data_IF_939298902906
#
_entry.id   IF_939298902906
#
_cell.length_a   1.000
_cell.length_b   1.000
_cell.length_c   1.000
_cell.angle_alpha   90.00
_cell.angle_beta   90.00
_cell.angle_gamma   90.00
#
_symmetry.space_group_name_H-M   'P 1'
#
loop_
_entity.id
_entity.type
_entity.pdbx_description
1 polymer ?
#
# COMPACT_ATOMS: atom_id res chain seq x y z
N UNK A 1 17.69 6.72 -13.27
CA UNK A 1 18.39 6.25 -12.18
C UNK A 1 17.14 5.64 -11.12
N UNK A 2 16.72 5.20 -10.24
CA UNK A 2 15.86 4.56 -9.93
C UNK A 2 15.39 5.29 -8.82
N UNK A 3 13.76 5.20 -8.39
CA UNK A 3 13.24 6.06 -7.08
C UNK A 3 13.82 5.84 -6.06
N UNK A 4 14.45 4.81 -5.81
CA UNK A 4 14.77 4.18 -4.04
C UNK A 4 16.02 4.26 -4.04
N UNK A 5 17.44 4.65 -4.96
CA UNK A 5 18.50 4.42 -5.18
C UNK A 5 19.28 4.84 -4.27
N UNK A 6 18.86 6.30 -3.05
CA UNK A 6 19.28 6.24 -1.89
C UNK A 6 18.98 5.52 -0.84
N UNK A 7 18.36 4.66 -1.01
CA UNK A 7 18.23 3.64 -0.16
C UNK A 7 19.03 2.44 -0.05
N UNK A 8 19.91 1.86 0.68
CA UNK A 8 20.75 0.50 0.53
C UNK A 8 19.64 -0.52 1.23
N UNK A 9 19.71 -2.10 0.62
CA UNK A 9 18.71 -3.00 0.91
C UNK A 9 18.83 -3.11 2.49
N UNK A 10 18.83 -2.41 3.55
CA UNK A 10 18.51 -2.26 4.89
C UNK A 10 17.50 -1.17 5.16
N UNK A 11 17.57 -0.08 3.62
CA UNK A 11 17.06 0.78 3.92
C UNK A 11 17.33 2.20 4.81
N UNK A 12 18.23 2.01 4.78
CA UNK A 12 19.21 3.19 5.16
C UNK A 12 19.50 4.34 3.86
N UNK A 13 19.32 5.33 4.35
CA UNK A 13 19.29 6.26 3.41
C UNK A 13 21.30 6.99 2.91
N UNK A 14 21.39 6.78 1.97
CA UNK A 14 22.89 7.31 1.44
C UNK A 14 22.73 8.52 0.36
N UNK A 15 23.59 9.40 0.20
CA UNK A 15 23.69 10.20 -1.36
C UNK A 15 24.73 10.07 -1.95
N UNK A 16 25.75 9.12 -1.35
CA UNK A 16 26.42 8.60 -2.18
C UNK A 16 26.68 7.11 -2.28
N UNK A 17 27.45 6.89 -3.08
CA UNK A 17 28.08 5.06 -3.29
C UNK A 17 28.93 5.25 -3.87
N UNK A 18 30.55 4.47 -3.52
CA UNK A 18 31.50 4.05 -4.02
C UNK A 18 31.92 6.07 -4.41
N UNK A 19 31.98 7.13 -3.60
CA UNK A 19 32.18 8.11 -3.39
C UNK A 19 31.63 8.92 -4.93
N UNK A 20 30.77 8.72 -5.54
CA UNK A 20 29.94 9.04 -6.79
C UNK A 20 28.49 9.23 -5.84
N UNK A 21 27.64 10.38 -6.45
CA UNK A 21 26.64 10.66 -5.82
C UNK A 21 25.67 9.99 -6.55
N UNK A 22 24.58 9.68 -5.73
CA UNK A 22 23.40 8.15 -6.36
C UNK A 22 22.38 9.52 -6.98
N UNK A 23 22.32 8.63 -8.15
CA UNK A 23 21.34 9.54 -9.07
C UNK A 23 19.59 8.82 -8.69
N UNK A 24 18.79 9.43 -8.15
CA UNK A 24 17.46 8.96 -7.83
C UNK A 24 16.43 9.12 -8.56
N UNK A 25 16.50 9.89 -9.95
CA UNK A 25 15.93 10.68 -10.88
C UNK A 25 14.98 9.66 -11.41
N UNK A 26 13.82 9.86 -11.37
CA UNK A 26 13.32 8.71 -11.99
C UNK A 26 11.86 9.23 -12.98
N UNK A 27 11.35 8.38 -13.88
CA UNK A 27 10.00 9.20 -14.70
C UNK A 27 9.07 8.20 -14.76
N UNK A 28 8.00 8.17 -14.51
CA UNK A 28 6.46 7.59 -14.93
C UNK A 28 5.62 7.91 -16.12
N UNK A 29 5.25 6.66 -17.17
CA UNK A 29 4.18 7.26 -17.26
C UNK A 29 2.97 7.02 -17.06
N UNK A 30 2.17 7.88 -17.03
CA UNK A 30 0.26 7.69 -16.23
C UNK A 30 -0.23 6.71 -17.73
N UNK A 31 -1.51 6.43 -17.20
CA UNK A 31 -2.59 5.78 -17.75
C UNK A 31 -3.05 6.73 -18.87
N UNK A 32 -3.03 8.45 -18.99
CA UNK A 32 -3.52 9.23 -19.34
C UNK A 32 -2.43 9.22 -20.92
N UNK A 33 -1.23 9.01 -20.53
CA UNK A 33 0.29 9.18 -21.56
C UNK A 33 1.02 9.75 -20.95
N UNK A 34 0.59 11.06 -19.81
CA UNK A 34 1.63 12.04 -19.32
C UNK A 34 2.55 11.63 -18.95
N UNK A 35 3.55 11.64 -18.81
CA UNK A 35 5.19 11.44 -18.59
C UNK A 35 5.03 12.60 -16.98
N UNK A 36 5.19 11.89 -15.58
CA UNK A 36 5.75 12.46 -14.47
C UNK A 36 7.23 12.10 -14.60
N UNK A 37 8.16 13.22 -14.19
CA UNK A 37 9.87 13.13 -13.28
C UNK A 37 9.65 13.26 -11.76
N UNK A 38 10.38 12.65 -11.13
CA UNK A 38 10.57 12.66 -9.79
C UNK A 38 12.07 12.27 -9.55
N UNK A 39 12.15 12.98 -8.35
CA UNK A 39 13.90 12.55 -7.59
C UNK A 39 13.44 12.00 -6.45
N UNK A 40 13.92 10.59 -6.39
CA UNK A 40 13.75 10.23 -5.39
C UNK A 40 12.17 9.68 -4.36
N UNK A 41 12.60 8.83 -3.20
CA UNK A 41 11.37 8.43 -2.71
C UNK A 41 10.27 9.03 -2.15
N UNK A 42 10.71 10.46 -1.56
CA UNK A 42 9.38 11.30 -1.81
C UNK A 42 8.56 11.87 -2.52
N UNK A 43 9.23 12.10 -3.96
CA UNK A 43 8.43 12.59 -4.84
C UNK A 43 7.24 11.70 -5.55
N UNK A 44 8.34 10.59 -5.76
CA UNK A 44 7.33 9.33 -5.67
C UNK A 44 6.22 9.09 -5.15
N UNK A 45 6.40 9.27 -3.97
CA UNK A 45 5.39 9.19 -2.92
C UNK A 45 4.15 10.27 -2.96
N UNK A 46 4.61 11.24 -2.93
CA UNK A 46 3.89 12.59 -3.08
C UNK A 46 3.05 12.33 -4.40
N UNK A 47 3.83 11.80 -5.77
CA UNK A 47 2.98 11.96 -6.94
C UNK A 47 1.90 10.31 -6.62
N UNK A 48 2.09 9.60 -6.05
CA UNK A 48 1.40 8.46 -6.07
C UNK A 48 -0.17 8.70 -5.34
N UNK A 49 0.50 9.28 -3.90
CA UNK A 49 -0.49 9.65 -2.95
C UNK A 49 -1.89 10.57 -3.75
N UNK A 50 -1.58 11.25 -4.89
CA UNK A 50 -2.15 11.68 -5.88
C UNK A 50 -3.54 11.08 -6.77
N UNK A 51 -3.16 9.48 -6.96
CA UNK A 51 -4.43 8.49 -7.71
C UNK A 51 -4.51 7.89 -6.82
N UNK A 52 -6.52 7.87 -6.65
CA UNK A 52 -7.24 6.98 -6.10
C UNK A 52 -6.66 5.39 -6.55
N UNK A 53 -6.37 5.28 -7.46
CA UNK A 53 -5.89 3.46 -7.79
C UNK A 53 -5.15 3.18 -7.00
N UNK A 54 -4.00 4.02 -7.10
CA UNK A 54 -2.86 4.16 -5.94
C UNK A 54 -3.22 3.56 -4.63
N UNK A 55 -4.06 4.53 -4.20
CA UNK A 55 -4.75 3.86 -2.58
C UNK A 55 -5.37 2.62 -2.67
N UNK A 56 -6.41 1.95 -3.53
CA UNK A 56 -6.90 0.87 -4.02
C UNK A 56 -6.04 -0.39 -3.42
N UNK A 57 -5.08 0.30 -4.23
CA UNK A 57 -3.90 -1.22 -4.87
C UNK A 57 -2.66 -1.25 -3.45
N UNK A 58 -2.46 0.09 -2.85
CA UNK A 58 -1.95 -0.35 -1.56
C UNK A 58 -2.59 -1.15 -0.87
N UNK A 59 -3.67 -0.70 -0.38
CA UNK A 59 -5.09 -1.34 0.64
C UNK A 59 -5.06 -3.35 -0.03
N UNK A 60 -5.02 -3.41 -1.44
CA UNK A 60 -5.63 -4.13 -1.71
C UNK A 60 -4.49 -5.63 -1.64
N UNK A 61 -2.82 -5.12 -2.01
CA UNK A 61 -1.52 -5.46 -1.65
C UNK A 61 -1.30 -5.77 -0.16
N UNK A 62 -1.73 -5.21 0.37
CA UNK A 62 -1.10 -4.96 1.50
C UNK A 62 -2.57 -5.78 2.69
N UNK A 63 -3.54 -6.09 2.30
CA UNK A 63 -4.60 -6.81 3.00
C UNK A 63 -4.34 -8.54 2.64
N UNK A 64 -4.07 -8.78 1.37
CA UNK A 64 -3.66 -9.74 0.49
C UNK A 64 -2.46 -10.66 1.28
N UNK A 65 -1.26 -9.69 1.53
CA UNK A 65 0.13 -10.14 2.18
C UNK A 65 -0.24 -10.61 3.29
N UNK A 66 -1.33 -9.76 4.01
CA UNK A 66 -1.33 -10.00 6.10
C UNK A 66 -2.18 -10.75 6.40
N UNK A 67 -3.49 -11.51 5.58
CA UNK A 67 -4.83 -12.11 5.61
C UNK A 67 -4.40 -13.39 4.80
N UNK A 68 -3.52 -12.92 3.52
CA UNK A 68 -3.57 -14.72 2.60
C UNK A 68 -4.86 -14.35 1.85
N UNK A 69 -5.42 -14.03 1.63
CA UNK A 69 -6.87 -14.10 1.17
C UNK A 69 -7.24 -12.86 0.33
N UNK A 70 -7.96 -13.04 -0.50
CA UNK A 70 -8.43 -11.63 -1.50
C UNK A 70 -8.97 -11.01 -1.09
N UNK A 71 -8.91 -10.23 -0.65
CA UNK A 71 -10.18 -8.98 0.20
C UNK A 71 -11.72 -9.04 -0.33
N UNK A 72 -11.59 -9.35 -1.26
CA UNK A 72 -13.44 -9.83 -1.54
C UNK A 72 -13.56 -11.21 -0.94
N UNK A 73 -12.60 -11.90 -0.56
CA UNK A 73 -13.31 -12.81 0.70
C UNK A 73 -14.23 -12.60 1.75
N UNK A 74 -13.77 -10.89 2.43
CA UNK A 74 -14.28 -10.58 3.45
C UNK A 74 -16.02 -9.62 3.00
N UNK A 75 -16.30 -9.75 1.56
CA UNK A 75 -17.16 -8.82 0.84
C UNK A 75 -17.26 -8.25 -0.04
N UNK A 76 -18.18 -7.58 -0.95
CA UNK A 76 -17.36 -7.13 -2.05
C UNK A 76 -17.02 -5.30 -1.85
N UNK A 77 -17.44 -4.90 -0.85
CA UNK A 77 -18.07 -3.53 -0.37
C UNK A 77 -16.02 -3.38 0.47
N UNK A 78 -15.68 -4.22 1.02
CA UNK A 78 -14.61 -4.91 1.42
C UNK A 78 -13.04 -3.47 1.22
N UNK A 79 -13.16 -3.33 -0.30
CA UNK A 79 -11.97 -2.89 -0.72
C UNK A 79 -12.21 -1.12 -0.49
N UNK A 80 -13.37 -1.03 -0.66
CA UNK A 80 -14.44 0.21 -0.80
C UNK A 80 -13.62 1.49 0.60
N UNK A 81 -14.37 0.57 1.84
CA UNK A 81 -14.40 0.88 3.05
C UNK A 81 -12.87 1.13 3.68
N UNK A 82 -11.74 0.07 3.22
CA UNK A 82 -10.97 -0.16 3.47
C UNK A 82 -9.83 1.04 2.91
N UNK A 83 -10.05 1.37 1.78
CA UNK A 83 -9.53 2.67 1.06
C UNK A 83 -10.14 3.91 1.42
N UNK A 84 -11.34 4.05 1.99
CA UNK A 84 -12.09 4.86 2.74
C UNK A 84 -10.91 5.26 4.29
N UNK A 85 -11.04 4.34 4.81
CA UNK A 85 -10.36 4.62 6.44
C UNK A 85 -8.45 4.54 5.95
N UNK A 86 -7.94 4.25 5.23
CA UNK A 86 -6.62 4.25 4.69
C UNK A 86 -6.86 5.62 4.23
N UNK A 87 -7.56 6.39 3.22
CA UNK A 87 -7.29 8.06 3.34
C UNK A 87 -8.04 9.09 4.20
N UNK A 88 -9.00 8.64 5.35
CA UNK A 88 -9.62 9.05 6.40
C UNK A 88 -8.21 9.16 7.35
N UNK A 89 -7.73 8.48 7.39
CA UNK A 89 -6.46 8.09 8.75
C UNK A 89 -4.93 8.40 7.78
N UNK A 90 -5.29 9.80 7.31
CA UNK A 90 -3.83 10.62 6.54
C UNK A 90 -3.13 9.55 5.74
N UNK A 91 -3.19 8.18 4.90
CA UNK A 91 -2.35 7.06 4.49
C UNK A 91 -1.70 6.44 5.60
N UNK A 92 -1.60 6.54 6.92
CA UNK A 92 -1.38 5.73 8.04
C UNK A 92 -1.20 4.26 7.54
N UNK A 93 0.10 3.46 7.12
CA UNK A 93 0.16 2.47 6.77
C UNK A 93 0.21 1.67 8.17
N UNK A 94 0.11 2.04 9.18
CA UNK A 94 0.30 1.35 10.40
C UNK A 94 -0.81 0.82 11.12
N UNK A 95 -2.23 2.17 10.74
CA UNK A 95 -3.52 1.69 11.27
C UNK A 95 -4.17 1.28 10.63
N UNK A 96 -3.58 0.82 8.75
CA UNK A 96 -4.40 0.32 7.97
C UNK A 96 -3.94 -1.37 8.50
N UNK A 97 -3.04 -1.36 8.46
CA UNK A 97 -2.07 -2.49 9.44
C UNK A 97 -3.21 -3.15 10.32
N UNK A 98 -3.68 -2.94 11.54
CA UNK A 98 -4.50 -2.30 12.84
C UNK A 98 -5.43 -2.79 12.07
N UNK A 99 -6.14 -2.28 11.39
CA UNK A 99 -7.75 -2.38 10.80
C UNK A 99 -7.82 -3.72 10.40
N UNK A 100 -6.65 -4.09 9.64
CA UNK A 100 -7.06 -5.36 8.60
C UNK A 100 -7.09 -6.76 10.05
N UNK A 101 -5.51 -6.73 10.77
CA UNK A 101 -5.74 -7.23 11.51
C UNK A 101 -6.99 -7.99 12.61
N UNK A 102 -8.33 -6.50 12.87
CA UNK A 102 -8.76 -6.64 13.64
C UNK A 102 -10.36 -6.84 12.91
N UNK A 103 -10.10 -6.60 11.31
CA UNK A 103 -11.40 -7.26 10.78
C UNK A 103 -11.39 -8.46 10.48
N UNK A 104 -9.60 -9.02 10.13
CA UNK A 104 -9.62 -10.66 9.85
C UNK A 104 -9.74 -11.50 11.00
N UNK A 105 -10.00 -10.97 12.46
CA UNK A 105 -10.23 -11.74 13.65
C UNK A 105 -12.33 -11.80 13.43
N UNK A 106 -12.68 -10.48 13.45
CA UNK A 106 -13.73 -10.46 13.51
C UNK A 106 -14.67 -11.49 12.58
N UNK A 107 -14.05 -11.23 11.27
CA UNK A 107 -14.46 -12.32 10.28
C UNK A 107 -14.37 -13.66 10.67
N UNK A 108 -13.08 -14.02 10.92
CA UNK A 108 -12.63 -15.66 11.50
C UNK A 108 -13.66 -16.28 12.78
N UNK A 109 -14.62 -15.23 13.54
CA UNK A 109 -15.35 -15.47 14.84
C UNK A 109 -16.35 -15.47 13.67
N UNK A 110 -17.25 -15.08 13.45
CA UNK A 110 -18.46 -15.21 12.41
C UNK A 110 -18.71 -15.96 11.65
N UNK A 111 -17.34 -16.57 11.14
CA UNK A 111 -17.46 -17.63 9.98
C UNK A 111 -17.52 -18.83 11.45
N UNK A 112 -16.91 -19.18 11.93
CA UNK A 112 -16.40 -20.50 13.39
C UNK A 112 -18.22 -20.59 13.87
N UNK A 113 -18.70 -19.22 14.46
CA UNK A 113 -20.28 -19.49 14.88
C UNK A 113 -20.94 -19.62 13.56
N UNK A 114 -21.04 -19.27 12.39
CA UNK A 114 -21.83 -19.81 11.50
C UNK A 114 -21.88 -21.50 11.54
N UNK A 115 -20.39 -21.62 11.31
CA UNK A 115 -20.41 -23.10 11.28
C UNK A 115 -20.56 -23.93 12.48
N UNK A 116 -20.85 -23.36 13.10
CA UNK A 116 -21.01 -24.13 14.55
C UNK A 116 -22.98 -24.36 14.64
N UNK A 117 -23.22 -23.47 14.40
CA UNK A 117 -24.95 -23.30 14.63
C UNK A 117 -25.76 -23.82 13.18
N UNK A 118 -25.01 -24.54 12.05
CA UNK A 118 -25.58 -25.29 11.01
C UNK A 118 -26.73 -24.88 10.10
N UNK A 119 -26.55 -23.33 9.59
CA UNK A 119 -27.26 -22.79 8.46
C UNK A 119 -26.47 -22.92 7.49
#
# INVERSE_FOLDING_TARGET
GFALEEFDATGRFRDTERDKPVNAMGEYRGRSGENVTFTGATELASFLMRSPETHRSVVRQLFHHQVQQPILAFGPDTIQEMTAFFTNHNYNLKQLMVEIACRSAEHHFTKSTSEATGD
#
